data_IF_676200350677
#
_entry.id   IF_676200350677
#
_cell.length_a   1.000
_cell.length_b   1.000
_cell.length_c   1.000
_cell.angle_alpha   90.00
_cell.angle_beta   90.00
_cell.angle_gamma   90.00
#
_symmetry.space_group_name_H-M   'P 1'
#
loop_
_entity.id
_entity.type
_entity.pdbx_description
1 polymer ?
#
# COMPACT_ATOMS: atom_id res chain seq x y z
N UNK A 1 20.12 -17.55 5.11
CA UNK A 1 20.66 -15.98 4.27
C UNK A 1 20.28 -15.44 5.53
N UNK A 2 21.20 -14.09 5.72
CA UNK A 2 21.00 -13.04 6.60
C UNK A 2 20.10 -12.07 5.95
N UNK A 3 19.06 -11.62 6.28
CA UNK A 3 18.23 -10.02 5.51
C UNK A 3 17.95 -9.27 5.82
N UNK A 4 18.01 -8.54 5.39
CA UNK A 4 17.45 -6.83 5.66
C UNK A 4 16.49 -6.71 5.50
N UNK A 5 15.68 -6.19 6.30
CA UNK A 5 14.17 -5.49 6.12
C UNK A 5 14.23 -4.50 6.17
N UNK A 6 13.89 -3.04 5.23
CA UNK A 6 14.17 -1.60 5.35
C UNK A 6 12.50 -0.86 5.38
N UNK A 7 12.10 0.23 5.91
CA UNK A 7 10.80 0.60 5.64
C UNK A 7 10.40 1.65 6.19
N UNK A 8 10.26 2.69 5.41
CA UNK A 8 9.72 4.05 6.14
C UNK A 8 8.66 4.27 7.02
N UNK A 9 8.53 4.71 7.97
CA UNK A 9 7.88 4.44 9.30
C UNK A 9 6.29 4.57 9.62
N UNK A 10 5.86 4.21 8.49
CA UNK A 10 4.74 4.18 7.89
C UNK A 10 3.81 2.50 7.66
N UNK A 11 2.76 2.50 8.84
CA UNK A 11 2.26 0.91 8.98
C UNK A 11 1.83 0.16 7.37
N UNK A 12 1.33 1.10 6.56
CA UNK A 12 0.76 1.06 5.33
C UNK A 12 2.04 -0.01 4.34
N UNK A 13 3.54 0.65 4.70
CA UNK A 13 4.58 0.72 3.88
C UNK A 13 4.80 -0.86 4.71
N UNK A 14 5.23 -0.64 5.78
CA UNK A 14 5.77 -1.67 6.76
C UNK A 14 5.11 -3.45 6.72
N UNK A 15 3.70 -3.27 6.66
CA UNK A 15 3.06 -4.16 6.91
C UNK A 15 3.17 -5.79 5.92
N UNK A 16 3.27 -5.07 4.86
CA UNK A 16 4.10 -5.91 3.39
C UNK A 16 5.22 -5.92 3.79
N UNK A 17 6.00 -5.87 4.15
CA UNK A 17 7.44 -6.17 3.85
C UNK A 17 7.51 -6.85 5.43
N UNK A 18 6.74 -6.99 6.33
CA UNK A 18 6.90 -7.94 7.62
C UNK A 18 6.30 -9.10 6.89
N UNK A 19 5.24 -9.26 6.35
CA UNK A 19 4.69 -10.41 5.61
C UNK A 19 5.89 -11.34 4.87
N UNK A 20 6.63 -10.73 4.39
CA UNK A 20 7.95 -11.09 3.25
C UNK A 20 8.47 -11.49 4.28
N UNK A 21 9.19 -10.72 5.02
CA UNK A 21 9.89 -11.14 6.59
C UNK A 21 9.55 -12.49 7.11
N UNK A 22 8.17 -12.56 7.47
CA UNK A 22 7.77 -13.83 8.46
C UNK A 22 7.97 -14.94 7.05
N UNK A 23 7.46 -14.36 6.03
CA UNK A 23 7.77 -15.88 5.11
C UNK A 23 9.17 -16.51 5.12
N UNK A 24 10.31 -15.74 5.02
CA UNK A 24 11.90 -15.49 5.34
C UNK A 24 12.15 -16.05 6.44
N UNK A 25 11.34 -15.94 7.40
CA UNK A 25 11.47 -16.55 8.70
C UNK A 25 11.03 -18.27 9.38
N UNK A 26 9.43 -18.09 8.05
CA UNK A 26 9.42 -19.39 8.16
C UNK A 26 10.02 -20.53 7.32
N UNK A 27 10.87 -19.97 6.35
CA UNK A 27 11.72 -20.68 5.96
C UNK A 27 13.08 -20.86 6.26
N UNK A 28 13.45 -20.44 7.38
CA UNK A 28 15.05 -20.18 8.47
C UNK A 28 15.42 -19.50 8.23
N UNK A 29 15.63 -18.41 7.29
CA UNK A 29 16.37 -17.20 7.11
C UNK A 29 16.17 -16.62 8.89
N UNK A 30 17.49 -15.66 8.66
CA UNK A 30 17.82 -14.92 9.94
C UNK A 30 17.08 -13.17 9.27
N UNK A 31 16.49 -12.65 10.08
CA UNK A 31 15.49 -11.60 9.64
C UNK A 31 16.01 -10.36 10.59
N UNK A 32 16.57 -9.72 10.17
CA UNK A 32 16.77 -8.16 10.62
C UNK A 32 15.89 -6.68 10.39
N UNK A 33 15.04 -6.22 10.89
CA UNK A 33 14.23 -5.28 10.41
C UNK A 33 14.17 -3.71 10.82
N UNK A 34 14.75 -3.35 10.33
CA UNK A 34 14.97 -1.41 10.17
C UNK A 34 13.48 -0.20 9.85
N UNK A 35 13.38 0.07 10.49
CA UNK A 35 12.28 1.29 10.31
C UNK A 35 12.54 2.30 11.78
N UNK A 36 11.42 2.99 12.25
CA UNK A 36 11.22 3.87 13.41
C UNK A 36 10.93 2.86 14.78
N UNK A 37 11.89 3.39 15.77
CA UNK A 37 12.20 3.01 16.95
C UNK A 37 10.23 2.46 17.44
N UNK A 38 9.42 3.22 17.09
CA UNK A 38 7.95 3.38 17.64
C UNK A 38 7.43 2.17 17.07
N UNK A 39 8.16 1.60 15.78
CA UNK A 39 7.68 0.32 15.28
C UNK A 39 8.32 -1.03 15.45
N UNK A 40 9.18 -1.00 16.64
CA UNK A 40 9.92 -2.52 16.87
C UNK A 40 9.18 -3.84 17.38
N UNK A 41 8.52 -3.14 17.93
CA UNK A 41 7.70 -3.91 18.31
C UNK A 41 6.93 -5.29 17.48
N UNK A 42 6.64 -4.28 15.91
CA UNK A 42 6.38 -5.41 14.91
C UNK A 42 7.11 -6.32 14.21
N UNK A 43 8.27 -5.54 14.04
CA UNK A 43 9.55 -6.76 13.85
C UNK A 43 9.75 -7.87 14.61
N UNK A 44 9.91 -7.12 15.83
CA UNK A 44 10.08 -8.65 16.60
C UNK A 44 8.84 -9.71 16.95
N UNK A 45 7.47 -9.20 16.42
CA UNK A 45 6.23 -9.57 16.70
C UNK A 45 6.31 -10.65 15.47
N UNK A 46 7.33 -10.44 14.51
CA UNK A 46 7.11 -11.60 13.77
C UNK A 46 8.61 -12.37 13.59
N UNK A 47 9.74 -12.24 14.67
CA UNK A 47 10.46 -13.30 15.10
C UNK A 47 11.50 -12.76 14.72
N UNK A 48 11.77 -11.32 14.29
CA UNK A 48 12.95 -10.39 13.30
C UNK A 48 13.77 -9.63 14.49
N UNK A 49 14.59 -9.80 14.33
CA UNK A 49 16.09 -8.62 14.99
C UNK A 49 15.89 -7.44 14.58
N UNK A 50 16.09 -6.94 15.94
CA UNK A 50 15.33 -5.05 15.11
C UNK A 50 16.39 -4.12 14.90
N UNK A 51 17.39 -2.87 14.11
CA UNK A 51 17.99 -2.29 14.11
C UNK A 51 17.25 -0.56 13.93
N UNK A 52 17.31 0.46 14.76
CA UNK A 52 16.60 1.31 14.25
C UNK A 52 17.12 2.24 13.12
N UNK A 53 16.28 3.13 12.56
CA UNK A 53 17.32 3.71 11.52
C UNK A 53 17.51 5.11 12.60
N UNK A 54 18.43 5.92 12.11
CA UNK A 54 18.78 7.21 12.72
C UNK A 54 18.40 8.36 12.36
N UNK A 55 18.60 9.65 12.91
CA UNK A 55 18.29 11.04 12.73
C UNK A 55 16.81 10.76 12.49
N UNK A 56 16.69 12.01 11.31
CA UNK A 56 15.33 12.35 10.46
C UNK A 56 14.35 10.48 10.25
N UNK A 57 15.22 9.80 9.70
CA UNK A 57 14.60 8.73 9.12
C UNK A 57 13.69 7.41 10.39
N UNK A 58 14.14 8.40 11.58
CA UNK A 58 13.61 7.25 12.72
C UNK A 58 12.12 7.67 13.45
N UNK A 59 11.93 8.99 12.59
CA UNK A 59 10.81 9.88 13.38
C UNK A 59 9.37 9.17 13.58
N UNK A 60 9.08 9.20 14.87
CA UNK A 60 7.40 8.52 14.78
C UNK A 60 6.41 8.94 13.86
N UNK A 61 6.37 8.56 12.59
CA UNK A 61 4.93 8.96 12.17
C UNK A 61 3.43 8.12 12.83
N UNK A 62 3.51 7.97 13.73
CA UNK A 62 2.33 7.28 14.02
C UNK A 62 1.32 8.20 14.79
N UNK A 63 1.88 9.45 14.68
CA UNK A 63 0.76 11.02 14.89
C UNK A 63 1.35 11.37 13.63
N UNK A 64 0.36 11.34 12.59
CA UNK A 64 1.23 12.25 11.60
C UNK A 64 1.04 14.00 11.61
N UNK A 65 0.05 13.99 12.90
CA UNK A 65 -0.16 15.83 12.77
C UNK A 65 0.84 16.19 13.84
N UNK A 66 1.26 15.82 14.76
CA UNK A 66 2.39 15.54 15.81
C UNK A 66 3.93 15.62 14.73
N UNK A 67 3.83 14.84 14.18
CA UNK A 67 5.10 14.57 13.29
C UNK A 67 5.69 15.74 12.31
N UNK A 68 4.44 16.09 11.63
CA UNK A 68 4.14 17.61 10.73
C UNK A 68 3.11 18.22 10.82
N UNK A 69 3.23 19.26 11.75
CA UNK A 69 2.31 20.02 12.18
C UNK A 69 1.76 21.27 11.10
N UNK A 70 2.37 21.28 9.88
CA UNK A 70 2.12 22.19 8.83
C UNK A 70 1.52 20.87 8.09
N UNK A 71 1.06 19.89 8.19
CA UNK A 71 0.22 18.89 7.19
C UNK A 71 -1.53 19.48 7.52
N UNK A 72 -1.58 19.54 8.73
CA UNK A 72 -3.22 19.86 9.17
C UNK A 72 -3.77 20.71 8.10
N UNK A 73 -2.97 21.76 7.34
CA UNK A 73 -3.53 22.98 7.09
C UNK A 73 -4.01 23.01 5.55
N UNK A 74 -2.94 21.80 5.12
CA UNK A 74 -3.13 21.66 3.52
C UNK A 74 -4.02 21.37 2.50
N UNK A 75 -4.02 21.71 1.47
CA UNK A 75 -5.31 21.32 1.01
C UNK A 75 -4.98 20.22 0.34
N UNK A 76 -6.15 18.90 0.13
CA UNK A 76 -5.31 17.59 -0.74
C UNK A 76 -5.62 17.98 -2.44
N UNK A 77 -4.78 17.45 -2.75
CA UNK A 77 -4.18 17.22 -4.20
C UNK A 77 -2.51 17.47 -4.49
N UNK A 78 -2.25 18.42 -5.33
CA UNK A 78 -0.28 18.47 -5.87
C UNK A 78 0.28 18.88 -4.76
N UNK A 79 -0.42 20.36 -3.71
CA UNK A 79 0.50 20.37 -2.75
C UNK A 79 0.85 19.21 -1.49
N UNK A 80 -0.72 17.93 -0.99
CA UNK A 80 -0.08 17.06 -0.29
C UNK A 80 0.99 16.01 -1.17
N UNK A 81 0.66 15.98 -2.09
CA UNK A 81 1.46 15.04 -2.64
C UNK A 81 3.31 15.46 -2.96
N UNK A 82 2.96 17.06 -3.11
CA UNK A 82 4.47 17.35 -3.04
C UNK A 82 5.08 17.35 -1.71
N UNK A 83 4.21 17.51 -0.83
CA UNK A 83 4.84 16.92 0.92
C UNK A 83 5.63 15.50 0.83
N UNK A 84 4.09 14.73 0.77
CA UNK A 84 4.52 13.61 1.05
C UNK A 84 5.89 12.92 0.20
N UNK A 85 5.91 13.50 -0.70
CA UNK A 85 7.54 13.20 -1.17
C UNK A 85 8.66 14.04 -1.30
N UNK A 86 8.30 15.11 -0.81
CA UNK A 86 9.37 16.17 0.13
C UNK A 86 9.54 15.56 1.26
N UNK A 87 9.13 15.63 1.93
CA UNK A 87 9.44 15.94 3.32
C UNK A 87 8.98 14.00 4.26
N UNK A 88 8.14 13.24 3.57
CA UNK A 88 7.91 12.19 4.02
C UNK A 88 9.27 10.86 3.51
N UNK A 89 9.54 11.12 2.13
CA UNK A 89 10.25 10.14 1.46
C UNK A 89 11.76 10.77 1.29
N UNK A 90 12.16 12.17 0.44
CA UNK A 90 12.85 12.72 -0.18
C UNK A 90 13.87 12.90 1.27
N UNK A 91 13.45 13.71 1.97
CA UNK A 91 14.07 14.16 3.09
C UNK A 91 14.68 13.41 4.52
N UNK A 92 14.19 12.00 4.45
CA UNK A 92 14.95 11.08 5.36
C UNK A 92 16.09 10.18 4.80
N UNK A 93 16.42 11.07 3.42
CA UNK A 93 17.34 9.36 2.45
C UNK A 93 18.53 9.80 2.73
N UNK A 94 19.45 10.68 3.14
CA UNK A 94 20.78 10.49 3.99
C UNK A 94 20.72 9.99 4.92
N UNK A 95 19.97 9.60 5.82
CA UNK A 95 20.14 9.22 7.01
C UNK A 95 19.44 7.97 7.22
N UNK A 96 18.55 7.40 6.29
CA UNK A 96 18.05 5.96 5.83
C UNK A 96 19.18 5.53 5.24
N UNK A 97 19.57 6.04 4.28
CA UNK A 97 21.37 5.67 3.34
C UNK A 97 22.48 5.24 4.25
N UNK A 98 22.73 6.12 5.65
CA UNK A 98 23.93 5.72 6.61
C UNK A 98 23.38 4.73 7.42
N UNK A 99 21.98 4.78 7.70
CA UNK A 99 22.07 3.44 8.68
C UNK A 99 21.86 2.08 7.84
N UNK A 100 21.65 2.22 6.64
CA UNK A 100 21.86 1.62 5.75
C UNK A 100 23.14 0.63 5.84
N UNK A 101 24.26 1.73 5.48
CA UNK A 101 25.86 1.23 5.78
C UNK A 101 25.81 1.17 6.72
N UNK A 102 25.74 1.68 8.02
CA UNK A 102 25.94 1.10 9.07
C UNK A 102 26.04 -0.58 9.32
N UNK A 103 24.76 -0.39 9.05
CA UNK A 103 24.22 -2.80 9.35
C UNK A 103 25.34 -3.57 7.78
N UNK A 104 25.13 -2.88 7.21
CA UNK A 104 26.22 -3.50 6.35
C UNK A 104 27.75 -3.65 6.52
N UNK A 105 28.05 -2.41 7.29
CA UNK A 105 29.74 -2.32 7.32
C UNK A 105 29.56 -3.75 9.11
N UNK A 106 28.56 -3.86 9.44
CA UNK A 106 28.52 -4.40 10.52
C UNK A 106 28.57 -5.51 10.38
N UNK A 107 27.41 -6.05 9.68
CA UNK A 107 27.16 -7.76 9.65
C UNK A 107 27.06 -7.99 8.15
N UNK A 108 27.26 -9.35 8.06
CA UNK A 108 26.94 -10.23 6.52
C UNK A 108 26.26 -10.05 5.88
N UNK A 109 24.96 -8.96 5.15
CA UNK A 109 24.08 -8.97 4.98
C UNK A 109 23.93 -9.67 3.65
N UNK A 110 22.66 -11.04 2.93
CA UNK A 110 23.07 -11.46 2.04
C UNK A 110 22.18 -10.90 1.40
N UNK A 111 20.88 -9.99 1.96
CA UNK A 111 19.83 -9.62 0.73
C UNK A 111 19.33 -8.57 1.72
N UNK A 112 18.52 -7.14 0.46
CA UNK A 112 18.01 -6.83 1.29
C UNK A 112 16.96 -6.38 0.54
N UNK A 113 15.85 -6.19 1.37
CA UNK A 113 14.34 -6.21 1.16
C UNK A 113 13.44 -4.93 1.61
N UNK A 114 13.09 -4.33 0.48
CA UNK A 114 12.57 -2.64 0.96
C UNK A 114 11.48 -2.14 0.40
N UNK A 115 10.69 -1.26 0.85
CA UNK A 115 9.67 -0.18 0.16
C UNK A 115 10.01 0.24 -0.87
N UNK A 116 8.82 0.13 -1.80
CA UNK A 116 9.45 1.22 -3.08
C UNK A 116 9.71 2.68 -2.52
N UNK A 117 9.61 3.16 -1.78
CA UNK A 117 9.49 4.41 -1.74
C UNK A 117 10.81 4.82 0.03
N UNK A 118 11.72 3.59 0.25
CA UNK A 118 12.51 4.20 0.50
C UNK A 118 13.98 4.39 0.07
N UNK A 119 13.58 5.65 -0.04
CA UNK A 119 15.13 6.38 -1.02
C UNK A 119 16.44 6.23 -0.73
N UNK A 120 16.29 6.00 0.61
CA UNK A 120 17.74 5.58 0.79
C UNK A 120 18.27 4.54 0.57
N UNK A 121 17.81 3.54 0.19
CA UNK A 121 18.63 2.00 -1.00
C UNK A 121 19.18 3.48 -2.27
N UNK A 122 18.84 4.28 -2.88
CA UNK A 122 18.97 4.59 -4.20
C UNK A 122 20.25 4.79 -4.10
N UNK A 123 21.02 5.52 -3.35
CA UNK A 123 22.15 5.64 -3.36
C UNK A 123 23.21 4.29 -3.48
N UNK A 124 22.37 3.05 -2.36
CA UNK A 124 23.34 2.23 -2.85
C UNK A 124 23.56 1.31 -4.38
N UNK A 125 22.01 1.69 -4.91
CA UNK A 125 21.88 1.25 -6.44
C UNK A 125 22.32 1.52 -7.45
N UNK A 126 23.08 2.98 -7.30
CA UNK A 126 23.64 3.85 -7.79
C UNK A 126 25.03 4.05 -7.90
N UNK A 127 25.37 4.08 -6.83
CA UNK A 127 27.19 3.81 -6.18
C UNK A 127 27.69 2.89 -6.60
N UNK A 128 27.15 1.66 -5.50
CA UNK A 128 27.80 0.34 -5.45
C UNK A 128 27.62 -0.50 -6.61
N UNK A 129 28.06 -1.08 -7.63
CA UNK A 129 28.11 -1.97 -8.38
C UNK A 129 27.75 -3.39 -7.87
N UNK A 130 27.07 -4.23 -8.03
CA UNK A 130 26.25 -4.98 -7.32
C UNK A 130 27.22 -6.36 -7.00
N UNK A 131 28.72 -6.10 -7.23
CA UNK A 131 29.87 -6.71 -6.78
C UNK A 131 29.91 -6.50 -5.29
N UNK A 132 29.92 -5.89 -5.00
CA UNK A 132 30.44 -4.95 -4.14
C UNK A 132 29.30 -4.23 -2.97
N UNK A 133 28.00 -4.78 -3.19
CA UNK A 133 26.97 -4.62 -2.19
C UNK A 133 26.20 -6.26 -2.49
N UNK A 134 24.89 -6.52 -1.34
CA UNK A 134 23.53 -7.55 -1.02
C UNK A 134 23.10 -7.44 -2.53
N UNK A 135 22.53 -7.95 -2.78
CA UNK A 135 20.80 -7.74 -3.94
C UNK A 135 20.18 -6.68 -3.06
N UNK A 136 19.28 -5.90 -3.64
CA UNK A 136 18.02 -5.41 -3.44
C UNK A 136 16.97 -5.26 -3.91
N UNK A 137 16.08 -6.15 -2.76
CA UNK A 137 14.76 -6.26 -3.64
C UNK A 137 13.77 -5.23 -3.31
N UNK A 138 13.22 -4.63 -3.73
CA UNK A 138 11.52 -3.30 -3.54
C UNK A 138 10.77 -3.99 -3.37
N UNK A 139 9.86 -3.58 -2.95
CA UNK A 139 8.19 -4.56 -2.50
C UNK A 139 7.76 -3.02 -3.28
N UNK A 140 6.82 -3.21 -3.84
CA UNK A 140 5.79 -2.53 -4.56
C UNK A 140 4.97 -2.02 -3.19
N UNK A 141 5.08 -1.40 -2.22
CA UNK A 141 3.84 -1.24 -1.33
C UNK A 141 2.89 -0.39 -1.52
N UNK A 142 2.78 0.38 -2.83
CA UNK A 142 2.06 1.51 -3.74
C UNK A 142 1.25 0.65 -4.72
N UNK A 143 0.23 0.95 -5.75
CA UNK A 143 0.14 1.22 -7.16
C UNK A 143 1.77 1.63 -7.65
N UNK A 144 1.63 0.56 -9.21
CA UNK A 144 2.81 0.76 -9.71
C UNK A 144 2.85 2.45 -10.10
N UNK A 145 3.74 3.09 -9.26
CA UNK A 145 3.95 4.79 -9.85
C UNK A 145 4.71 4.74 -11.25
N UNK A 146 5.50 3.81 -12.09
CA UNK A 146 6.41 4.05 -13.23
C UNK A 146 4.91 4.59 -14.11
N UNK A 147 5.98 5.46 -15.16
CA UNK A 147 4.99 5.70 -16.40
C UNK A 147 3.95 4.88 -16.94
N UNK A 148 2.82 5.49 -17.19
CA UNK A 148 1.47 4.86 -17.83
C UNK A 148 1.76 5.05 -19.37
N UNK A 149 1.45 4.47 -20.41
CA UNK A 149 0.97 4.18 -21.49
C UNK A 149 -0.35 5.33 -21.65
N UNK A 150 -0.71 5.93 -20.86
CA UNK A 150 -1.43 7.02 -21.58
C UNK A 150 -0.87 8.27 -21.20
N UNK A 151 0.19 8.36 -20.24
CA UNK A 151 0.99 9.61 -20.03
C UNK A 151 -0.02 10.49 -18.80
N UNK A 152 -0.61 10.15 -18.18
CA UNK A 152 -1.21 10.37 -16.98
C UNK A 152 -0.24 10.23 -16.24
N UNK A 153 -0.47 11.79 -15.29
CA UNK A 153 0.78 12.09 -14.48
C UNK A 153 0.19 10.67 -12.96
N UNK A 154 0.77 10.32 -12.05
CA UNK A 154 0.39 9.55 -10.87
C UNK A 154 0.77 10.89 -9.44
N UNK A 155 -0.47 9.78 -8.84
CA UNK A 155 -1.38 10.45 -7.83
C UNK A 155 -2.08 11.80 -7.93
N UNK A 156 -2.90 11.55 -8.85
CA UNK A 156 -3.91 12.48 -9.14
C UNK A 156 -5.44 11.78 -9.27
N UNK A 157 -5.81 10.31 -9.12
CA UNK A 157 -6.30 9.47 -9.66
C UNK A 157 -7.01 9.63 -10.99
N UNK A 158 -6.40 9.59 -11.73
CA UNK A 158 -7.06 10.06 -13.47
C UNK A 158 -6.85 9.04 -13.96
N UNK A 159 -8.24 8.73 -14.50
CA UNK A 159 -8.54 7.55 -14.82
C UNK A 159 -7.94 7.57 -16.53
N UNK A 160 -7.78 5.83 -16.68
CA UNK A 160 -7.55 5.87 -17.85
C UNK A 160 -7.60 5.90 -19.55
N UNK A 161 -7.44 7.12 -20.01
CA UNK A 161 -7.96 7.85 -21.30
C UNK A 161 -6.68 7.59 -22.68
N UNK A 162 -7.03 8.67 -23.46
CA UNK A 162 -6.14 8.79 -24.42
C UNK A 162 -5.10 9.16 -24.17
N UNK A 163 -3.65 9.65 -24.34
CA UNK A 163 -2.75 10.43 -24.00
C UNK A 163 -2.63 11.61 -24.03
N UNK A 164 -3.39 12.15 -25.00
CA UNK A 164 -3.44 13.64 -25.31
C UNK A 164 -4.23 14.04 -24.48
N UNK A 165 -5.09 13.96 -23.54
CA UNK A 165 -5.91 13.87 -22.67
C UNK A 165 -5.54 14.60 -21.62
N UNK A 166 -3.77 13.99 -21.27
CA UNK A 166 -3.69 14.75 -19.85
C UNK A 166 -2.23 15.53 -20.32
N UNK A 167 -2.07 15.62 -21.74
CA UNK A 167 -0.66 16.31 -21.96
C UNK A 167 -0.69 17.73 -20.91
N UNK A 168 -1.66 18.70 -21.24
CA UNK A 168 -1.62 19.87 -19.91
C UNK A 168 -1.50 19.95 -18.70
N UNK A 169 -1.69 18.69 -18.32
CA UNK A 169 -2.25 18.24 -16.98
C UNK A 169 -0.84 17.71 -16.54
N UNK A 170 -0.06 17.28 -17.57
CA UNK A 170 1.48 16.40 -17.20
C UNK A 170 2.77 17.55 -17.42
N UNK A 171 2.46 18.52 -18.28
CA UNK A 171 3.38 19.61 -18.58
C UNK A 171 3.15 20.41 -16.92
N UNK A 172 2.16 20.75 -16.67
CA UNK A 172 1.80 21.61 -15.05
C UNK A 172 2.55 20.29 -14.20
N UNK A 173 2.10 18.99 -14.04
CA UNK A 173 2.77 18.61 -12.90
C UNK A 173 4.47 18.18 -13.34
N UNK A 174 4.58 18.39 -14.35
CA UNK A 174 6.21 18.30 -14.47
C UNK A 174 6.94 19.24 -13.83
N UNK A 175 6.46 20.73 -14.38
CA UNK A 175 6.87 21.98 -14.13
C UNK A 175 6.71 22.43 -12.63
N UNK A 176 5.62 22.16 -12.06
CA UNK A 176 5.06 22.31 -10.73
C UNK A 176 5.75 21.52 -9.54
N UNK A 177 5.67 20.21 -9.91
CA UNK A 177 6.39 18.72 -9.19
C UNK A 177 7.46 18.37 -9.84
N UNK A 178 7.17 17.70 -10.47
CA UNK A 178 8.56 16.39 -11.09
C UNK A 178 9.69 17.10 -11.16
N UNK A 179 9.91 18.46 -11.83
CA UNK A 179 11.38 18.90 -12.08
C UNK A 179 11.93 19.47 -10.44
N UNK A 180 10.95 20.43 -9.90
CA UNK A 180 11.69 20.41 -8.78
C UNK A 180 11.89 19.73 -8.07
N UNK A 181 11.21 18.79 -7.45
CA UNK A 181 11.50 17.68 -6.85
C UNK A 181 12.70 16.79 -7.17
N UNK A 182 12.85 16.65 -8.85
CA UNK A 182 14.25 15.71 -9.74
C UNK A 182 15.51 16.57 -8.96
N UNK A 183 15.52 17.65 -8.64
CA UNK A 183 16.48 18.91 -8.57
C UNK A 183 16.71 18.62 -7.25
N UNK A 184 15.56 18.42 -6.18
CA UNK A 184 16.04 18.32 -5.09
C UNK A 184 16.59 17.37 -4.53
N UNK A 185 15.75 16.26 -4.81
CA UNK A 185 16.27 14.56 -4.85
C UNK A 185 18.13 14.58 -5.60
N UNK A 186 18.11 14.89 -6.56
CA UNK A 186 19.68 14.98 -6.94
C UNK A 186 20.60 15.28 -6.12
N UNK A 187 19.92 17.20 -5.37
CA UNK A 187 21.42 17.67 -4.48
C UNK A 187 21.46 16.78 -3.33
N UNK A 188 19.87 16.19 -2.75
CA UNK A 188 20.27 15.17 -1.57
C UNK A 188 21.40 13.63 -2.06
N UNK A 189 21.25 13.22 -2.95
CA UNK A 189 21.85 11.91 -3.64
C UNK A 189 23.48 11.89 -3.79
N UNK A 190 23.44 13.92 -4.00
CA UNK A 190 25.45 14.58 -4.38
C UNK A 190 25.85 14.41 -3.01
N UNK A 191 24.77 15.29 -1.76
CA UNK A 191 25.62 15.36 -0.68
C UNK A 191 25.64 13.89 0.05
N UNK A 192 24.53 12.85 -0.38
CA UNK A 192 25.32 11.16 0.46
C UNK A 192 26.49 10.89 -0.56
N UNK A 193 27.10 11.26 -1.55
CA UNK A 193 28.02 10.70 -2.29
C UNK A 193 27.57 9.65 -3.19
N UNK A 194 26.62 9.91 -3.82
CA UNK A 194 25.52 8.64 -4.92
C UNK A 194 26.01 9.77 -6.20
N UNK A 195 25.79 9.16 -7.13
CA UNK A 195 25.66 10.09 -8.78
C UNK A 195 24.32 10.52 -8.92
N UNK A 196 24.15 11.12 -9.71
CA UNK A 196 22.61 11.80 -9.48
C UNK A 196 21.80 11.14 -10.22
N UNK A 197 20.66 10.78 -10.20
CA UNK A 197 19.72 10.53 -11.27
C UNK A 197 19.25 10.87 -12.20
N UNK A 198 19.24 10.01 -13.46
CA UNK A 198 18.82 11.02 -14.94
C UNK A 198 17.68 10.49 -15.30
N UNK A 199 17.02 9.73 -14.81
CA UNK A 199 15.57 9.84 -14.92
C UNK A 199 14.34 10.04 -13.61
N UNK A 200 12.71 10.08 -13.96
CA UNK A 200 11.98 10.65 -12.76
C UNK A 200 12.57 9.14 -11.27
N UNK A 201 11.97 9.59 -10.71
CA UNK A 201 12.24 8.44 -9.44
C UNK A 201 11.45 7.73 -9.41
N UNK A 202 10.21 7.97 -10.39
CA UNK A 202 9.05 6.88 -10.19
C UNK A 202 9.44 5.70 -10.99
N UNK A 203 10.12 6.18 -12.36
CA UNK A 203 11.08 5.14 -13.27
C UNK A 203 11.37 4.21 -12.73
N UNK A 204 12.74 4.91 -12.00
CA UNK A 204 14.05 4.52 -11.33
C UNK A 204 13.46 3.61 -10.00
N UNK A 205 12.81 4.01 -9.19
CA UNK A 205 12.05 2.73 -8.34
C UNK A 205 11.81 1.47 -9.14
N UNK A 206 11.34 1.66 -10.05
CA UNK A 206 10.18 0.25 -10.64
C UNK A 206 12.05 -0.22 -11.67
N UNK A 207 12.59 0.52 -12.04
CA UNK A 207 13.74 -0.44 -12.90
C UNK A 207 14.90 -0.27 -12.09
N UNK A 208 15.76 0.36 -11.10
CA UNK A 208 17.05 0.33 -10.16
C UNK A 208 17.15 -1.01 -9.31
N UNK A 209 16.36 -1.43 -9.37
CA UNK A 209 16.39 -2.53 -8.15
C UNK A 209 16.90 -4.12 -8.94
N UNK A 210 17.15 -4.97 -7.88
CA UNK A 210 17.86 -6.18 -8.32
C UNK A 210 16.59 -7.27 -8.92
N UNK A 211 15.38 -7.02 -8.02
CA UNK A 211 14.40 -7.30 -8.37
C UNK A 211 13.05 -6.39 -7.97
N UNK A 212 12.28 -6.19 -8.34
CA UNK A 212 10.81 -5.13 -8.04
C UNK A 212 9.74 -5.90 -7.77
N UNK A 213 9.01 -6.40 -6.70
CA UNK A 213 8.23 -6.94 -6.51
C UNK A 213 6.79 -6.59 -6.58
N UNK A 214 6.35 -6.43 -7.36
CA UNK A 214 4.65 -5.46 -7.38
C UNK A 214 3.69 -6.41 -6.51
N UNK A 215 3.09 -5.90 -5.82
CA UNK A 215 2.21 -6.84 -4.63
C UNK A 215 0.90 -6.75 -5.46
N UNK A 216 0.44 -7.04 -6.56
CA UNK A 216 -1.30 -6.97 -7.41
C UNK A 216 -0.45 -7.43 -8.63
N UNK A 217 -2.17 -7.53 -9.56
CA UNK A 217 -1.87 -8.45 -10.87
C UNK A 217 -1.92 -7.57 -11.91
N UNK A 218 -1.35 -8.28 -13.20
CA UNK A 218 -1.37 -7.33 -14.15
C UNK A 218 -2.94 -7.22 -14.58
N UNK A 219 -3.95 -7.11 -14.21
CA UNK A 219 -5.51 -6.84 -14.84
C UNK A 219 -5.84 -5.93 -13.83
N UNK A 220 -4.95 -5.32 -12.60
CA UNK A 220 -5.51 -4.56 -11.86
C UNK A 220 -4.50 -3.24 -12.51
N UNK A 221 -3.25 -3.12 -13.06
CA UNK A 221 -2.76 -2.17 -13.02
C UNK A 221 -3.06 -1.47 -14.66
N UNK A 222 -3.24 0.22 -14.77
CA UNK A 222 -3.00 0.60 -16.20
C UNK A 222 -2.19 -0.07 -16.77
N UNK A 223 -2.47 -0.23 -18.66
CA UNK A 223 -0.94 -0.52 -19.94
C UNK A 223 0.29 0.02 -19.92
N UNK A 224 1.15 -0.65 -19.74
CA UNK A 224 2.46 -0.35 -19.78
C UNK A 224 2.91 -0.95 -20.93
N UNK A 225 3.71 -0.90 -21.71
CA UNK A 225 3.97 -1.22 -23.36
C UNK A 225 5.96 -1.68 -22.91
N UNK A 226 6.29 -0.99 -22.01
CA UNK A 226 7.54 -0.79 -21.30
C UNK A 226 7.46 -1.08 -19.85
N UNK A 227 7.51 -2.70 -19.41
CA UNK A 227 7.67 -3.06 -18.16
C UNK A 227 8.99 -2.75 -17.80
N UNK A 228 9.96 -2.73 -16.88
CA UNK A 228 11.29 -2.77 -16.43
C UNK A 228 11.83 -4.09 -16.36
N UNK A 229 12.67 -4.88 -16.28
CA UNK A 229 13.35 -5.80 -16.47
C UNK A 229 13.00 -6.71 -14.92
N UNK A 230 13.43 -6.20 -13.74
CA UNK A 230 13.53 -6.32 -12.39
C UNK A 230 11.84 -6.86 -11.93
N UNK A 231 10.66 -6.10 -12.93
CA UNK A 231 9.53 -6.03 -12.27
C UNK A 231 8.89 -7.81 -12.42
N UNK A 232 8.06 -7.58 -11.21
CA UNK A 232 7.59 -9.02 -11.23
C UNK A 232 5.77 -8.61 -10.55
N UNK A 233 5.02 -8.72 -10.83
CA UNK A 233 3.74 -9.35 -10.61
C UNK A 233 3.79 -10.29 -9.42
N UNK A 234 3.73 -9.69 -7.91
CA UNK A 234 3.73 -11.66 -7.10
C UNK A 234 2.10 -11.66 -6.68
N UNK A 235 1.28 -10.77 -6.76
CA UNK A 235 -0.37 -10.50 -6.47
C UNK A 235 -0.18 -10.02 -4.99
N UNK A 236 -1.10 -10.52 -3.87
CA UNK A 236 -1.11 -9.87 -2.75
C UNK A 236 -0.87 -11.20 -1.73
N UNK A 237 0.05 -10.52 -0.95
CA UNK A 237 1.26 -11.25 -0.16
C UNK A 237 0.64 -12.32 0.99
N UNK A 238 0.68 -12.97 1.82
CA UNK A 238 -0.17 -14.03 2.80
C UNK A 238 -0.25 -13.12 3.45
N UNK A 239 -1.74 -13.13 4.20
CA UNK A 239 -2.24 -12.50 5.42
C UNK A 239 -1.23 -13.39 6.52
N UNK A 240 -0.68 -12.49 7.22
CA UNK A 240 -0.11 -13.10 8.65
C UNK A 240 -1.18 -14.00 9.35
N UNK A 241 -1.18 -15.09 10.35
CA UNK A 241 -2.06 -14.86 11.15
C UNK A 241 -2.15 -14.67 12.24
N UNK A 242 -3.17 -14.38 13.18
CA UNK A 242 -3.06 -13.94 14.44
C UNK A 242 -3.02 -12.37 15.06
N UNK A 243 -3.25 -11.35 13.91
CA UNK A 243 -3.39 -10.29 13.27
C UNK A 243 -4.44 -9.68 14.76
N UNK A 244 -5.68 -10.27 15.43
CA UNK A 244 -6.25 -9.72 16.21
C UNK A 244 -7.22 -11.15 16.49
N UNK A 245 -7.36 -11.33 17.90
CA UNK A 245 -8.48 -12.25 18.09
C UNK A 245 -10.22 -12.34 17.43
N UNK A 246 -10.61 -13.18 17.63
CA UNK A 246 -11.85 -13.49 17.31
C UNK A 246 -12.71 -12.80 17.95
N UNK A 247 -14.04 -11.68 17.00
CA UNK A 247 -14.78 -10.87 18.26
C UNK A 247 -16.16 -12.31 18.85
N UNK A 248 -16.82 -11.60 19.88
CA UNK A 248 -17.74 -12.69 20.32
C UNK A 248 -18.92 -12.66 19.14
N UNK A 249 -19.23 -12.03 18.34
CA UNK A 249 -20.34 -12.17 17.48
C UNK A 249 -19.57 -13.20 15.81
N UNK A 250 -18.19 -13.57 16.05
CA UNK A 250 -18.02 -13.98 14.93
C UNK A 250 -18.75 -14.93 14.46
N UNK A 251 -19.40 -16.02 15.38
CA UNK A 251 -20.80 -17.35 15.05
C UNK A 251 -21.62 -16.69 13.67
N UNK A 252 -21.72 -15.51 13.75
CA UNK A 252 -22.73 -14.96 13.08
C UNK A 252 -23.02 -14.39 11.34
N UNK A 253 -21.19 -14.53 11.27
CA UNK A 253 -20.66 -15.25 9.69
C UNK A 253 -20.85 -16.00 9.40
N UNK A 254 -22.20 -17.32 9.16
CA UNK A 254 -22.98 -18.52 9.13
C UNK A 254 -22.79 -18.40 7.89
N UNK A 255 -22.49 -17.74 6.95
CA UNK A 255 -22.99 -17.28 5.71
C UNK A 255 -24.96 -17.61 5.42
N UNK A 256 -25.62 -17.21 6.45
CA UNK A 256 -27.07 -17.15 6.31
C UNK A 256 -27.68 -15.53 5.28
N UNK A 257 -26.52 -14.56 5.92
CA UNK A 257 -26.21 -13.13 5.37
C UNK A 257 -25.08 -12.91 4.23
N UNK A 258 -25.38 -11.71 3.59
CA UNK A 258 -24.58 -11.55 2.81
C UNK A 258 -23.74 -10.61 3.84
N UNK A 259 -22.25 -10.61 3.48
CA UNK A 259 -21.27 -9.91 4.46
C UNK A 259 -20.58 -8.48 3.39
N UNK A 260 -21.03 -7.29 4.25
CA UNK A 260 -20.70 -5.97 3.54
C UNK A 260 -19.57 -5.73 4.42
N UNK A 261 -18.18 -5.75 4.46
CA UNK A 261 -16.69 -5.02 4.97
C UNK A 261 -17.20 -3.70 4.88
N UNK A 262 -17.00 -2.59 5.90
CA UNK A 262 -16.37 -1.50 5.67
C UNK A 262 -15.55 -1.06 6.48
N UNK A 263 -14.09 -0.32 5.86
CA UNK A 263 -13.06 0.21 6.42
C UNK A 263 -12.40 1.62 6.12
N UNK A 264 -12.24 2.41 6.72
CA UNK A 264 -11.17 2.97 6.22
C UNK A 264 -9.66 3.15 6.32
N UNK A 265 -9.08 1.71 6.86
CA UNK A 265 -7.65 1.12 6.55
C UNK A 265 -7.00 2.02 8.32
N UNK A 266 -5.76 2.21 7.95
CA UNK A 266 -5.22 2.30 9.76
C UNK A 266 -4.10 3.92 9.57
N UNK A 267 -4.06 4.17 8.21
CA UNK A 267 -3.94 6.09 8.45
C UNK A 267 -4.44 7.21 8.11
N UNK A 268 -5.64 7.02 7.13
CA UNK A 268 -6.73 7.93 7.47
C UNK A 268 -7.98 7.99 7.69
N UNK A 269 -8.09 7.38 9.13
CA UNK A 269 -8.99 6.68 9.84
C UNK A 269 -9.41 7.42 10.92
N UNK A 270 -8.79 9.21 11.39
CA UNK A 270 -8.91 9.96 12.35
C UNK A 270 -10.61 10.34 11.81
N UNK A 271 -11.31 10.18 11.03
CA UNK A 271 -12.53 10.83 11.17
C UNK A 271 -13.10 9.98 10.28
N UNK A 272 -14.41 9.09 10.86
CA UNK A 272 -15.34 7.93 10.75
C UNK A 272 -16.01 8.78 10.12
N UNK A 273 -16.87 9.69 10.02
CA UNK A 273 -17.81 10.28 9.04
C UNK A 273 -17.63 10.71 7.98
N UNK A 274 -16.17 10.44 7.35
CA UNK A 274 -16.02 9.86 6.11
C UNK A 274 -16.71 9.09 5.10
N UNK A 275 -16.45 7.75 5.68
CA UNK A 275 -16.90 6.96 4.92
C UNK A 275 -17.99 5.92 5.80
N UNK A 276 -17.07 5.49 7.12
CA UNK A 276 -17.82 4.35 8.33
C UNK A 276 -19.15 4.98 8.61
N UNK A 277 -19.77 5.66 8.89
CA UNK A 277 -20.53 6.30 9.11
C UNK A 277 -21.58 6.62 8.12
N UNK A 278 -21.56 7.53 6.95
CA UNK A 278 -22.60 7.14 5.96
C UNK A 278 -22.93 5.66 5.36
N UNK A 279 -21.43 4.51 5.81
CA UNK A 279 -22.11 3.28 4.99
C UNK A 279 -23.27 2.43 6.14
N UNK A 280 -22.91 2.89 7.21
CA UNK A 280 -23.75 2.18 8.57
C UNK A 280 -24.75 2.87 8.35
N UNK A 281 -25.42 4.28 8.13
CA UNK A 281 -26.84 4.98 7.95
C UNK A 281 -27.09 4.05 6.32
N UNK A 282 -26.33 4.17 5.26
CA UNK A 282 -27.00 3.53 3.96
C UNK A 282 -27.33 2.16 4.01
N UNK A 283 -26.60 1.49 5.00
CA UNK A 283 -27.23 -0.41 5.26
C UNK A 283 -27.91 -0.59 6.33
N UNK A 284 -27.94 0.74 6.68
CA UNK A 284 -29.04 0.31 8.33
C UNK A 284 -30.31 -0.43 8.11
N UNK A 285 -31.25 -0.53 7.13
CA UNK A 285 -32.36 -1.40 7.09
C UNK A 285 -31.89 -2.78 6.04
N UNK A 286 -31.12 -2.73 5.87
CA UNK A 286 -30.74 -3.56 5.59
C UNK A 286 -31.04 -5.35 5.58
N UNK A 287 -32.15 -5.90 6.12
CA UNK A 287 -31.98 -7.07 6.75
C UNK A 287 -31.07 -8.63 5.96
N UNK A 288 -31.13 -8.40 4.49
CA UNK A 288 -30.42 -9.44 3.94
C UNK A 288 -28.82 -9.48 4.26
N UNK A 289 -28.45 -8.29 4.92
CA UNK A 289 -27.10 -8.00 4.68
C UNK A 289 -26.15 -7.58 6.25
N UNK A 290 -25.37 -8.17 6.78
CA UNK A 290 -24.51 -8.49 7.87
C UNK A 290 -23.44 -7.33 7.48
N UNK A 291 -23.40 -5.83 8.22
CA UNK A 291 -22.59 -4.79 7.93
C UNK A 291 -21.41 -4.68 8.54
N UNK A 292 -20.08 -5.33 8.60
CA UNK A 292 -19.10 -5.72 9.49
C UNK A 292 -18.17 -4.30 9.21
N UNK A 293 -17.60 -3.73 10.43
CA UNK A 293 -16.73 -2.62 10.78
C UNK A 293 -15.80 -3.16 11.34
N UNK A 294 -14.18 -2.61 10.28
CA UNK A 294 -13.29 -2.47 11.27
C UNK A 294 -12.44 -1.26 11.50
N UNK A 295 -11.96 -0.60 12.93
CA UNK A 295 -11.92 0.50 12.96
C UNK A 295 -10.39 0.56 12.86
N UNK A 296 -9.51 -0.44 12.06
CA UNK A 296 -8.13 -0.04 11.81
C UNK A 296 -6.99 0.28 13.04
N UNK A 297 -7.50 -0.38 14.07
CA UNK A 297 -6.54 0.25 15.22
C UNK A 297 -6.95 1.20 16.37
N UNK A 298 -8.32 2.06 16.02
CA UNK A 298 -9.14 3.37 16.68
C UNK A 298 -10.11 2.69 17.70
N UNK A 299 -10.65 3.68 18.75
CA UNK A 299 -11.22 3.26 19.13
C UNK A 299 -12.77 3.14 18.42
N UNK A 300 -13.46 2.04 18.37
CA UNK A 300 -14.94 2.12 18.31
C UNK A 300 -16.08 3.35 18.76
N UNK A 301 -15.58 3.62 19.75
CA UNK A 301 -16.35 4.82 20.61
C UNK A 301 -16.18 6.02 19.37
N UNK A 302 -15.33 6.43 18.82
CA UNK A 302 -15.02 7.25 18.02
C UNK A 302 -16.08 7.35 16.82
N UNK A 303 -16.88 6.29 16.43
CA UNK A 303 -17.51 6.25 15.05
C UNK A 303 -18.98 7.11 15.91
N UNK A 304 -19.14 8.21 14.50
CA UNK A 304 -19.90 8.89 15.12
C UNK A 304 -21.63 8.37 14.94
N UNK A 305 -22.56 8.73 15.55
CA UNK A 305 -24.06 8.04 15.13
C UNK A 305 -24.49 6.53 15.95
N UNK A 306 -25.63 6.49 15.50
CA UNK A 306 -26.14 5.31 15.87
C UNK A 306 -25.79 4.09 15.01
N UNK A 307 -25.64 3.03 16.07
CA UNK A 307 -24.49 1.45 15.21
C UNK A 307 -26.15 0.68 14.97
N UNK A 308 -25.89 0.62 13.95
CA UNK A 308 -27.62 -0.25 13.47
C UNK A 308 -27.75 -1.48 13.38
N UNK A 309 -28.96 -2.42 13.59
CA UNK A 309 -29.08 -3.55 13.95
C UNK A 309 -28.17 -4.64 13.75
N UNK A 310 -28.27 -4.61 12.08
CA UNK A 310 -27.30 -5.40 11.11
C UNK A 310 -25.81 -5.24 11.29
N UNK A 311 -25.34 -4.43 11.96
CA UNK A 311 -23.93 -3.92 12.08
C UNK A 311 -23.11 -4.65 13.06
N UNK A 312 -22.11 -5.21 13.05
CA UNK A 312 -21.26 -5.52 13.83
C UNK A 312 -19.80 -4.71 13.75
N UNK A 313 -19.05 -4.31 15.09
CA UNK A 313 -18.22 -3.23 15.00
C UNK A 313 -16.86 -3.98 15.51
N UNK A 314 -15.38 -3.87 14.83
CA UNK A 314 -14.39 -4.16 16.25
C UNK A 314 -13.25 -3.37 15.69
N UNK A 315 -12.50 -3.05 16.74
CA UNK A 315 -11.17 -2.22 16.90
C UNK A 315 -10.26 -2.60 15.54
N UNK A 316 -9.57 -4.02 15.14
CA UNK A 316 -9.17 -4.40 14.40
C UNK A 316 -10.00 -5.93 14.29
N UNK A 317 -9.81 -6.55 13.13
CA UNK A 317 -10.46 -7.69 12.57
C UNK A 317 -8.87 -8.88 12.22
N UNK A 318 -8.98 -10.02 12.26
CA UNK A 318 -8.18 -11.10 11.26
C UNK A 318 -8.73 -11.00 9.95
N UNK A 319 -8.22 -11.03 9.23
CA UNK A 319 -8.14 -10.73 7.76
C UNK A 319 -8.49 -12.08 7.21
N UNK A 320 -7.53 -13.28 8.32
CA UNK A 320 -7.72 -14.39 7.60
C UNK A 320 -8.46 -15.44 7.73
N UNK A 321 -9.27 -14.96 8.61
CA UNK A 321 -10.63 -15.68 8.92
C UNK A 321 -12.08 -14.72 8.47
N UNK A 322 -11.84 -13.53 8.26
CA UNK A 322 -12.71 -12.18 7.59
C UNK A 322 -13.01 -12.54 6.31
N UNK A 323 -12.08 -12.43 5.56
CA UNK A 323 -12.13 -12.35 3.61
C UNK A 323 -12.69 -13.40 2.95
N UNK A 324 -12.91 -14.81 3.80
CA UNK A 324 -13.08 -15.86 3.31
C UNK A 324 -15.12 -15.45 2.81
N UNK A 325 -15.38 -14.84 4.08
CA UNK A 325 -16.74 -14.53 4.23
C UNK A 325 -17.49 -13.26 3.70
N UNK A 326 -16.74 -12.72 2.80
CA UNK A 326 -17.24 -11.01 2.61
C UNK A 326 -17.59 -11.36 1.04
N UNK A 327 -18.85 -10.54 1.04
CA UNK A 327 -19.23 -10.43 -0.26
C UNK A 327 -19.02 -9.50 -1.00
N UNK A 328 -18.38 -8.27 -0.10
CA UNK A 328 -18.23 -6.82 -0.99
C UNK A 328 -17.27 -6.05 0.30
N UNK A 329 -16.69 -4.85 -0.38
CA UNK A 329 -15.58 -4.40 0.80
C UNK A 329 -16.15 -3.04 -0.13
N UNK A 330 -16.50 -2.08 1.04
CA UNK A 330 -16.79 -1.25 0.92
C UNK A 330 -15.31 -0.17 1.45
N UNK A 331 -14.42 0.67 0.98
CA UNK A 331 -13.14 1.04 1.24
C UNK A 331 -12.73 2.43 1.28
N UNK A 332 -11.99 3.06 1.98
CA UNK A 332 -11.14 4.45 1.25
C UNK A 332 -10.34 3.87 -0.06
N UNK A 333 -10.12 2.91 -0.18
CA UNK A 333 -8.99 2.85 -1.71
C UNK A 333 -7.66 1.98 -0.92
N UNK A 334 -7.60 2.04 0.20
CA UNK A 334 -5.69 1.44 0.68
C UNK A 334 -5.40 0.26 -0.05
N UNK A 335 -4.65 0.62 -1.05
CA UNK A 335 -3.62 -1.08 -1.72
C UNK A 335 -3.68 -1.83 -1.65
N UNK A 336 -3.19 -2.52 -0.34
CA UNK A 336 -3.07 -3.57 0.54
C UNK A 336 -4.59 -4.57 0.68
N UNK A 337 -4.93 -3.69 1.42
CA UNK A 337 -6.60 -4.06 1.45
C UNK A 337 -7.54 -4.60 0.27
N UNK A 338 -7.42 -3.10 -0.82
CA UNK A 338 -7.85 -3.56 -1.88
C UNK A 338 -7.35 -4.84 -2.94
N UNK A 339 -6.10 -5.00 -2.68
CA UNK A 339 -5.72 -6.41 -3.33
C UNK A 339 -5.49 -7.87 -2.36
N UNK A 340 -6.13 -7.62 -1.45
CA UNK A 340 -6.40 -8.43 -0.39
C UNK A 340 -8.13 -8.75 -0.92
N UNK A 341 -8.67 -8.30 -0.73
CA UNK A 341 -9.77 -8.02 -1.09
C UNK A 341 -10.24 -9.16 -2.81
N UNK A 342 -9.53 -8.53 -3.51
CA UNK A 342 -9.36 -9.02 -4.77
C UNK A 342 -9.11 -10.23 -4.91
N UNK A 343 -8.09 -10.55 -3.91
CA UNK A 343 -7.25 -11.88 -3.96
C UNK A 343 -8.30 -13.13 -3.73
N UNK A 344 -9.39 -12.88 -2.93
CA UNK A 344 -10.11 -13.22 -2.25
C UNK A 344 -11.63 -13.21 -3.52
N UNK A 345 -11.38 -12.44 -4.45
CA UNK A 345 -12.65 -12.44 -5.49
C UNK A 345 -13.95 -11.59 -5.06
N UNK A 346 -13.59 -10.34 -4.38
CA UNK A 346 -14.43 -10.01 -3.36
C UNK A 346 -14.29 -8.46 -4.61
N UNK A 347 -15.51 -7.78 -5.12
CA UNK A 347 -15.66 -6.73 -5.50
C UNK A 347 -15.62 -5.63 -4.49
N UNK A 348 -15.44 -4.26 -4.87
CA UNK A 348 -15.01 -3.38 -3.83
C UNK A 348 -15.61 -1.88 -4.70
N UNK A 349 -16.19 -1.23 -3.53
CA UNK A 349 -16.53 0.19 -3.68
C UNK A 349 -15.44 0.91 -2.49
N UNK A 350 -14.90 2.18 -3.56
CA UNK A 350 -13.87 3.08 -3.32
C UNK A 350 -14.61 4.34 -2.96
N UNK A 351 -13.94 5.07 -2.06
CA UNK A 351 -14.41 6.48 -1.46
C UNK A 351 -13.05 6.86 -0.97
N UNK A 352 -12.35 7.58 -1.89
CA UNK A 352 -11.27 8.46 -1.23
C UNK A 352 -10.35 9.09 -2.09
N UNK A 353 -9.75 10.40 -1.88
CA UNK A 353 -8.83 11.03 -2.32
C UNK A 353 -7.71 11.48 -1.75
N UNK A 354 -7.12 11.07 -1.35
CA UNK A 354 -6.18 11.46 -0.42
C UNK A 354 -4.58 10.72 -0.56
N UNK A 355 -3.37 10.76 -0.36
CA UNK A 355 -2.55 9.48 -0.70
C UNK A 355 -2.34 8.94 -2.13
N UNK A 356 -2.47 7.87 -1.88
CA UNK A 356 -2.41 6.85 -3.57
C UNK A 356 -4.19 6.42 -3.57
N UNK A 357 -5.51 6.84 -2.57
CA UNK A 357 -6.34 6.04 -2.71
C UNK A 357 -6.96 6.56 -3.77
N UNK A 358 -7.17 7.96 -4.33
CA UNK A 358 -7.35 8.17 -5.79
C UNK A 358 -7.04 7.77 -6.59
N UNK A 359 -6.00 6.87 -7.00
CA UNK A 359 -5.00 6.03 -8.09
C UNK A 359 -5.86 4.43 -8.26
N UNK A 360 -5.97 4.46 -6.48
CA UNK A 360 -6.66 2.87 -6.11
C UNK A 360 -7.96 2.96 -7.17
N UNK A 361 -8.66 3.66 -6.47
CA UNK A 361 -9.78 3.95 -6.46
C UNK A 361 -10.06 3.95 -8.09
N UNK A 362 -9.41 5.00 -8.94
CA UNK A 362 -9.67 4.62 -10.66
C UNK A 362 -9.33 3.27 -11.02
N UNK A 363 -8.04 2.83 -10.30
CA UNK A 363 -7.90 1.15 -11.17
C UNK A 363 -9.48 0.59 -10.64
N UNK A 364 -10.13 0.28 -9.32
CA UNK A 364 -10.60 -0.22 -9.18
C UNK A 364 -12.03 0.12 -10.26
N UNK A 365 -12.24 1.16 -10.69
CA UNK A 365 -13.40 1.34 -11.57
C UNK A 365 -12.57 1.28 -13.41
N UNK A 366 -11.89 1.14 -13.84
CA UNK A 366 -10.95 1.09 -14.78
C UNK A 366 -11.13 -0.92 -14.95
N UNK A 367 -10.64 -1.47 -14.11
CA UNK A 367 -10.59 -3.20 -14.30
C UNK A 367 -11.64 -3.51 -13.92
N UNK A 368 -13.03 -2.98 -13.57
CA UNK A 368 -14.62 -3.55 -13.65
C UNK A 368 -14.94 -4.41 -12.23
N UNK A 369 -13.95 -4.38 -11.64
CA UNK A 369 -14.28 -5.41 -10.09
C UNK A 369 -14.80 -4.02 -9.55
N UNK A 370 -15.01 -3.18 -9.52
CA UNK A 370 -16.08 -2.52 -8.25
C UNK A 370 -16.53 -0.55 -9.02
N UNK A 371 -16.67 -0.23 -8.61
CA UNK A 371 -16.98 1.31 -8.56
C UNK A 371 -16.00 2.08 -7.38
N UNK A 372 -15.78 3.69 -8.44
CA UNK A 372 -14.92 4.42 -7.64
C UNK A 372 -16.05 5.94 -7.29
N UNK A 373 -16.38 6.09 -5.81
CA UNK A 373 -17.15 7.04 -5.62
C UNK A 373 -16.86 8.42 -5.78
N UNK A 374 -15.54 8.52 -6.44
CA UNK A 374 -14.52 9.87 -6.33
C UNK A 374 -15.00 10.58 -5.36
N UNK A 375 -14.73 10.95 -4.04
CA UNK A 375 -14.41 11.63 -2.77
C UNK A 375 -14.35 10.90 -1.65
N UNK A 376 -13.71 11.90 -0.85
CA UNK A 376 -13.89 11.10 0.54
C UNK A 376 -15.06 11.11 1.36
N UNK A 377 -16.02 11.83 1.07
CA UNK A 377 -17.29 12.23 2.06
C UNK A 377 -18.74 11.68 0.59
N UNK A 378 -18.46 10.62 0.62
CA UNK A 378 -19.82 9.70 -0.18
C UNK A 378 -20.96 10.39 0.49
N UNK A 379 -22.39 10.26 -0.33
CA UNK A 379 -23.38 10.78 0.61
C UNK A 379 -23.90 9.10 0.97
N UNK A 380 -24.96 8.97 1.78
CA UNK A 380 -25.45 7.63 2.05
C UNK A 380 -26.02 7.39 0.68
N UNK A 381 -27.21 8.16 0.12
CA UNK A 381 -27.66 7.44 -1.23
C UNK A 381 -26.67 7.40 -2.39
N UNK A 382 -25.56 7.72 -2.63
CA UNK A 382 -24.19 7.36 -3.61
C UNK A 382 -23.68 5.83 -2.70
N UNK A 383 -23.81 5.23 -1.45
CA UNK A 383 -23.24 4.38 -1.30
C UNK A 383 -24.51 3.58 -1.33
N UNK A 384 -25.25 3.83 -1.00
CA UNK A 384 -26.54 2.85 -0.93
C UNK A 384 -27.02 2.22 -2.72
N UNK A 385 -26.83 3.15 -3.30
CA UNK A 385 -26.60 2.91 -5.05
C UNK A 385 -25.68 2.08 -5.40
N UNK A 386 -24.39 2.52 -4.84
CA UNK A 386 -23.20 1.79 -5.37
C UNK A 386 -23.46 -0.36 -5.10
N UNK A 387 -23.96 -0.28 -3.83
CA UNK A 387 -24.07 -0.83 -3.11
C UNK A 387 -24.74 -2.06 -3.71
N UNK A 388 -26.30 -1.18 -3.73
CA UNK A 388 -27.22 -2.37 -4.59
C UNK A 388 -26.84 -2.36 -6.34
N UNK A 389 -25.80 -1.47 -6.76
CA UNK A 389 -25.86 -1.74 -7.92
C UNK A 389 -24.19 -3.03 -8.25
N UNK A 390 -23.68 -3.17 -7.31
CA UNK A 390 -22.57 -3.84 -7.30
C UNK A 390 -23.14 -5.28 -7.25
N UNK A 391 -23.93 -5.47 -5.70
CA UNK A 391 -24.35 -6.79 -5.83
C UNK A 391 -25.51 -6.87 -6.75
N UNK A 392 -26.24 -6.56 -7.67
CA UNK A 392 -27.01 -7.18 -8.35
C UNK A 392 -26.30 -7.05 -10.04
N UNK A 393 -25.00 -6.80 -10.18
CA UNK A 393 -24.96 -6.73 -11.44
C UNK A 393 -23.47 -7.93 -11.35
N UNK A 394 -23.87 -9.11 -12.26
CA UNK A 394 -22.80 -10.07 -11.97
C UNK A 394 -21.67 -10.03 -12.22
N UNK A 395 -21.21 -9.12 -13.31
CA UNK A 395 -20.37 -8.83 -13.69
C UNK A 395 -19.11 -7.98 -12.95
N UNK A 396 -19.18 -7.47 -11.70
CA UNK A 396 -18.48 -7.22 -10.86
C UNK A 396 -18.11 -8.35 -10.24
N UNK A 397 -18.72 -9.68 -9.40
CA UNK A 397 -17.94 -10.68 -8.79
C UNK A 397 -17.47 -12.02 -9.67
N UNK A 398 -17.75 -11.50 -11.40
CA UNK A 398 -17.15 -12.33 -12.11
C UNK A 398 -15.72 -11.21 -12.67
N UNK A 399 -15.56 -10.52 -12.43
CA UNK A 399 -14.14 -9.67 -12.77
C UNK A 399 -13.64 -9.83 -11.08
N UNK A 400 -13.38 -10.02 -10.17
CA UNK A 400 -13.15 -9.78 -8.81
C UNK A 400 -12.82 -11.53 -9.18
N UNK A 401 -13.67 -12.75 -9.11
CA UNK A 401 -13.50 -13.72 -9.48
C UNK A 401 -12.53 -14.42 -10.56
N UNK A 402 -11.65 -13.92 -11.51
CA UNK A 402 -11.18 -13.47 -12.35
C UNK A 402 -9.85 -13.32 -12.15
N UNK A 403 -9.69 -11.90 -11.15
CA UNK A 403 -8.66 -11.05 -10.43
C UNK A 403 -7.89 -12.13 -9.52
N UNK A 404 -8.82 -12.78 -8.62
CA UNK A 404 -8.58 -13.61 -7.64
C UNK A 404 -7.67 -15.08 -8.29
N UNK A 405 -8.28 -15.67 -9.47
CA UNK A 405 -7.61 -16.49 -10.31
C UNK A 405 -6.21 -15.83 -10.52
N UNK A 406 -5.88 -14.80 -11.00
CA UNK A 406 -4.90 -14.30 -11.13
C UNK A 406 -3.61 -13.89 -10.65
N UNK A 407 -4.30 -14.01 -9.20
CA UNK A 407 -3.71 -13.47 -7.92
C UNK A 407 -2.97 -14.62 -7.36
N UNK A 408 -3.86 -16.16 -7.99
CA UNK A 408 -3.19 -17.65 -7.24
C UNK A 408 -2.41 -17.75 -8.32
N UNK A 409 -2.10 -17.36 -9.25
CA UNK A 409 -1.34 -18.09 -10.40
C UNK A 409 -0.08 -16.91 -10.31
N UNK A 410 -0.31 -15.96 -10.64
CA UNK A 410 1.32 -15.36 -10.03
C UNK A 410 2.02 -15.43 -8.63
N UNK A 411 1.19 -15.32 -7.38
CA UNK A 411 1.74 -16.28 -6.34
C UNK A 411 2.61 -17.09 -6.81
N UNK A 412 1.71 -18.04 -6.72
CA UNK A 412 2.01 -19.75 -7.01
C UNK A 412 3.50 -19.92 -8.26
N UNK A 413 3.58 -19.42 -9.28
CA UNK A 413 4.48 -18.86 -10.30
C UNK A 413 5.84 -17.85 -9.72
N UNK A 414 5.59 -16.93 -9.02
CA UNK A 414 6.64 -16.40 -8.62
C UNK A 414 7.01 -17.01 -6.86
N UNK A 415 6.35 -17.21 -6.24
CA UNK A 415 7.26 -18.36 -4.90
C UNK A 415 7.95 -17.29 -4.19
N UNK A 416 7.46 -16.10 -3.99
CA UNK A 416 8.42 -14.99 -2.82
C UNK A 416 9.75 -15.21 -2.69
N UNK A 417 9.52 -16.31 -1.58
CA UNK A 417 11.05 -17.10 -1.17
C UNK A 417 11.95 -17.07 -1.92
N UNK A 418 11.57 -17.90 -3.24
CA UNK A 418 12.04 -18.33 -3.49
C UNK A 418 13.09 -17.77 -4.78
N UNK A 419 12.33 -16.83 -5.34
CA UNK A 419 12.51 -15.40 -6.11
C UNK A 419 13.41 -14.38 -5.34
N UNK A 420 13.59 -14.28 -4.26
CA UNK A 420 14.35 -13.77 -3.10
C UNK A 420 15.86 -14.62 -3.18
N UNK A 421 15.49 -16.00 -2.72
CA UNK A 421 16.75 -16.36 -2.10
C UNK A 421 17.44 -16.40 -3.85
N UNK A 422 16.80 -16.75 -5.33
CA UNK A 422 17.67 -17.04 -5.91
C UNK A 422 18.89 -15.37 -6.46
N UNK A 423 18.36 -14.46 -5.99
CA UNK A 423 18.79 -13.18 -5.81
C UNK A 423 20.30 -13.66 -5.30
N UNK A 424 20.57 -14.15 -4.21
CA UNK A 424 21.57 -13.98 -3.35
C UNK A 424 22.80 -15.57 -3.80
N UNK A 425 22.32 -15.86 -4.66
CA UNK A 425 22.90 -17.04 -5.52
C UNK A 425 23.93 -16.53 -6.48
N UNK A 426 23.19 -15.71 -6.98
CA UNK A 426 23.84 -14.80 -8.39
C UNK A 426 24.39 -13.34 -7.98
#
# INVERSE_FOLDING_TARGET
>A
MRVLLSSVPLVGHLNPILSVGKALIDAGHDVIGMTSTSLRHKISGIGGAFRPLQGEANRDLSDFAVAFPEFSQMKPGLDMTKFYFERVFADPLIDQYTSLCNVLDELPIDLVVTDNLFFGAIPLLLKHPRCERPPIAFCGTTYLLSRRDDLAPCNLGLPFAEPKAYASIAEEVDKEFLAPFASNLNALLLRAGSPPLHENIFDATARLPDLHLQLTVPSFEFPRSNLPAPLRYVGALPIMSGQAPLPPWSSELDGSRRVVLVTQGTLSNHDFSQLVSPALDALADRSDLLVVVTAGGRCIDSIPGRIPFNARIAKYLPFEWLLPKIDLLVTNGGYGTVNQALAHGIPVIGAGQSEDKADVNARIAWSGVGIDLQTDRPSVDAIRTAVDTVMSKPHFSMRARQMSQEHQRVRRDANIVGLLESLSVA
#
